data_IF_358139687708
#
_entry.id   IF_358139687708
#
_cell.length_a   1.000
_cell.length_b   1.000
_cell.length_c   1.000
_cell.angle_alpha   90.00
_cell.angle_beta   90.00
_cell.angle_gamma   90.00
#
_symmetry.space_group_name_H-M   'P 1'
#
loop_
_entity.id
_entity.type
_entity.pdbx_description
1 polymer ?
#
# COMPACT_ATOMS: atom_id res chain seq x y z
N UNK A 1 -10.01 13.77 -46.55
CA UNK A 1 -9.38 12.41 -45.52
C UNK A 1 -8.89 11.29 -46.09
N UNK A 2 -7.85 10.66 -46.24
CA UNK A 2 -7.41 9.58 -46.56
C UNK A 2 -8.05 8.33 -45.16
N UNK A 3 -8.36 6.95 -45.75
CA UNK A 3 -8.18 5.79 -45.10
C UNK A 3 -7.66 5.58 -44.34
N UNK A 4 -6.36 6.11 -44.09
CA UNK A 4 -4.84 5.77 -43.00
C UNK A 4 -5.27 6.95 -42.08
N UNK A 5 -5.86 8.15 -42.43
CA UNK A 5 -6.37 9.42 -41.41
C UNK A 5 -7.17 9.22 -40.53
N UNK A 6 -8.21 8.46 -41.13
CA UNK A 6 -9.70 8.21 -40.31
C UNK A 6 -9.13 7.02 -39.84
N UNK A 7 -8.57 6.04 -39.73
CA UNK A 7 -8.20 4.97 -38.88
C UNK A 7 -7.51 5.56 -37.86
N UNK A 8 -6.30 6.51 -37.96
CA UNK A 8 -5.86 7.52 -36.97
C UNK A 8 -6.10 8.73 -36.32
N UNK A 9 -7.76 8.56 -37.16
CA UNK A 9 -8.24 9.52 -36.18
C UNK A 9 -9.74 8.75 -35.16
N UNK A 10 -9.65 7.41 -35.78
CA UNK A 10 -10.55 6.51 -34.81
C UNK A 10 -10.01 5.86 -34.17
N UNK A 11 -8.26 5.35 -34.24
CA UNK A 11 -7.29 4.94 -32.89
C UNK A 11 -7.57 6.11 -31.91
N UNK A 12 -7.90 7.09 -32.21
CA UNK A 12 -7.38 8.17 -31.70
C UNK A 12 -8.76 8.57 -30.67
N UNK A 13 -9.86 8.30 -31.24
CA UNK A 13 -11.03 8.55 -30.75
C UNK A 13 -11.35 7.33 -29.34
N UNK A 14 -10.87 6.25 -29.18
CA UNK A 14 -11.14 5.29 -28.25
C UNK A 14 -11.73 6.86 -26.64
N UNK A 15 -12.81 6.52 -25.62
CA UNK A 15 -13.25 6.86 -25.20
C UNK A 15 -12.19 7.08 -23.58
N UNK A 16 -11.42 5.87 -24.22
CA UNK A 16 -10.24 5.83 -22.31
C UNK A 16 -8.80 6.30 -23.44
N UNK A 17 -7.82 6.77 -22.27
CA UNK A 17 -6.55 6.74 -22.32
C UNK A 17 -6.15 5.58 -21.70
N UNK A 18 -5.24 5.19 -22.04
CA UNK A 18 -4.28 3.83 -21.66
C UNK A 18 -3.17 4.06 -21.10
N UNK A 19 -2.38 3.92 -20.22
CA UNK A 19 -0.66 3.78 -19.94
C UNK A 19 -0.48 2.50 -18.99
N UNK A 20 0.65 0.96 -19.64
CA UNK A 20 0.85 0.25 -18.70
C UNK A 20 1.98 0.53 -17.48
N UNK A 21 1.85 0.08 -16.35
CA UNK A 21 2.77 -0.42 -15.64
C UNK A 21 3.58 -1.62 -15.24
N UNK A 22 4.89 -1.27 -15.01
CA UNK A 22 5.45 -2.17 -14.62
C UNK A 22 5.54 -2.55 -12.91
N UNK A 23 4.77 -3.41 -12.45
CA UNK A 23 4.61 -3.87 -10.90
C UNK A 23 5.35 -5.15 -10.87
N UNK A 24 6.56 -4.65 -10.21
CA UNK A 24 7.44 -5.32 -9.14
C UNK A 24 6.94 -5.88 -7.94
N UNK A 25 6.87 -7.69 -7.80
CA UNK A 25 6.67 -7.65 -6.39
C UNK A 25 8.14 -7.36 -5.86
N UNK A 26 8.02 -6.76 -4.59
CA UNK A 26 9.54 -6.95 -4.00
C UNK A 26 9.57 -7.80 -2.67
N UNK A 27 8.46 -8.02 -1.97
CA UNK A 27 8.44 -9.26 -1.42
C UNK A 27 7.03 -10.36 -1.14
N UNK A 28 7.02 -11.63 -1.23
CA UNK A 28 5.96 -12.63 -1.30
C UNK A 28 4.70 -11.94 -1.23
N UNK A 29 3.63 -12.07 -2.48
CA UNK A 29 2.38 -11.48 -2.21
C UNK A 29 1.55 -12.85 -1.84
N UNK A 30 0.75 -12.64 -0.32
CA UNK A 30 -0.38 -13.55 0.04
C UNK A 30 -2.02 -13.31 -0.20
N UNK A 31 -2.09 -13.25 -1.70
CA UNK A 31 -3.55 -13.02 -2.07
C UNK A 31 -3.88 -14.39 -2.69
N UNK A 32 -5.39 -14.71 -2.05
CA UNK A 32 -5.97 -16.48 -2.58
C UNK A 32 -7.12 -15.73 -3.15
N UNK A 33 -7.76 -16.47 -3.82
CA UNK A 33 -8.74 -16.57 -4.80
C UNK A 33 -10.39 -16.51 -4.21
N UNK A 34 -11.34 -16.60 -4.67
CA UNK A 34 -12.69 -17.11 -4.09
C UNK A 34 -12.98 -18.38 -4.06
N UNK A 35 -12.20 -19.62 -4.71
CA UNK A 35 -12.08 -20.76 -4.26
C UNK A 35 -11.68 -21.23 -3.07
N UNK A 36 -11.18 -20.25 -2.53
CA UNK A 36 -10.32 -20.66 -1.23
C UNK A 36 -9.25 -21.41 -0.84
N UNK A 37 -8.37 -21.95 -1.97
CA UNK A 37 -7.51 -22.69 -1.94
C UNK A 37 -6.21 -22.32 -1.68
N UNK A 38 -6.07 -22.91 -0.28
CA UNK A 38 -4.65 -22.70 0.26
C UNK A 38 -3.17 -23.06 -0.16
N UNK A 39 -3.83 -23.50 -1.46
CA UNK A 39 -2.54 -23.97 -2.28
C UNK A 39 -2.34 -22.81 -3.69
N UNK A 40 -3.03 -22.32 -3.41
CA UNK A 40 -2.93 -21.27 -4.83
C UNK A 40 -2.96 -19.56 -4.92
N UNK A 41 -1.99 -19.05 -5.07
CA UNK A 41 -2.05 -17.54 -5.25
C UNK A 41 -2.61 -16.72 -6.45
N UNK A 42 -3.29 -15.97 -6.46
CA UNK A 42 -3.46 -15.44 -7.77
C UNK A 42 -3.77 -13.67 -7.73
N UNK A 43 -2.76 -12.88 -8.14
CA UNK A 43 -2.79 -11.79 -8.47
C UNK A 43 -4.55 -10.86 -9.15
N UNK A 44 -5.05 -10.43 -8.28
CA UNK A 44 -6.33 -10.08 -8.43
C UNK A 44 -6.60 -8.25 -8.23
N UNK A 45 -7.12 -8.26 -9.57
CA UNK A 45 -7.54 -6.65 -9.39
C UNK A 45 -8.44 -6.28 -8.72
N UNK A 46 -9.18 -6.92 -8.20
CA UNK A 46 -10.26 -6.19 -7.25
C UNK A 46 -9.17 -5.89 -6.22
N UNK A 47 -8.28 -6.77 -5.70
CA UNK A 47 -7.50 -6.50 -4.37
C UNK A 47 -6.64 -5.08 -4.84
N UNK A 48 -6.00 -5.21 -5.88
CA UNK A 48 -5.40 -3.89 -6.26
C UNK A 48 -5.64 -2.70 -6.25
N UNK A 49 -7.39 -2.65 -6.45
CA UNK A 49 -8.24 -1.56 -6.48
C UNK A 49 -8.32 -1.15 -5.29
N UNK A 50 -8.51 -2.12 -4.27
CA UNK A 50 -9.25 -2.13 -2.88
C UNK A 50 -7.78 -1.17 -2.20
N UNK A 51 -6.86 -1.44 -2.36
CA UNK A 51 -5.96 -0.46 -1.38
C UNK A 51 -5.12 0.26 -2.43
N UNK A 52 -5.60 0.65 -3.46
CA UNK A 52 -5.20 2.20 -3.83
C UNK A 52 -6.71 2.94 -3.55
N UNK A 53 -7.38 2.69 -3.95
CA UNK A 53 -8.87 3.10 -2.71
C UNK A 53 -8.37 3.80 -1.46
N UNK A 54 -7.57 2.75 -0.54
CA UNK A 54 -7.22 2.66 0.92
C UNK A 54 -6.08 3.73 0.96
N UNK A 55 -5.42 4.13 -0.14
CA UNK A 55 -3.97 5.01 0.03
C UNK A 55 -4.40 6.29 -0.53
N UNK A 56 -5.50 6.03 -1.35
CA UNK A 56 -6.18 7.71 -1.55
C UNK A 56 -6.51 8.22 -0.34
N UNK A 57 -7.53 7.71 0.66
CA UNK A 57 -8.37 7.83 1.31
C UNK A 57 -7.47 8.44 2.56
N UNK A 58 -6.27 7.62 2.46
CA UNK A 58 -5.04 8.16 3.45
C UNK A 58 -4.60 9.04 3.32
N UNK A 59 -4.81 9.97 2.39
CA UNK A 59 -4.29 11.29 2.20
C UNK A 59 -5.40 12.43 1.67
N UNK A 60 -6.44 11.92 2.40
CA UNK A 60 -7.61 12.93 2.18
C UNK A 60 -7.72 13.44 3.90
N UNK A 61 -7.89 15.06 3.75
CA UNK A 61 -8.25 15.80 4.99
C UNK A 61 -9.45 16.02 5.10
N UNK A 62 -10.97 15.24 5.21
CA UNK A 62 -12.03 15.33 5.04
C UNK A 62 -12.47 14.26 6.44
N UNK A 63 -13.25 15.13 7.48
CA UNK A 63 -13.48 14.29 8.35
C UNK A 63 -14.89 13.67 8.19
N UNK A 64 -15.92 14.47 7.31
CA UNK A 64 -16.79 14.19 6.79
C UNK A 64 -17.39 12.58 6.34
N UNK A 65 -17.72 11.51 6.67
CA UNK A 65 -17.44 10.20 6.31
C UNK A 65 -18.27 9.95 4.54
N UNK A 66 -19.60 10.91 4.96
CA UNK A 66 -20.65 11.37 3.66
C UNK A 66 -19.61 11.64 2.45
N UNK A 67 -19.04 13.00 2.61
CA UNK A 67 -18.64 13.79 1.33
C UNK A 67 -17.03 12.88 0.95
N UNK A 68 -16.80 12.21 2.04
CA UNK A 68 -15.47 11.25 1.39
C UNK A 68 -15.89 9.94 0.76
N UNK A 69 -17.17 9.58 1.29
CA UNK A 69 -17.64 8.27 0.04
C UNK A 69 -17.78 9.28 -1.48
N UNK A 70 -18.91 9.80 -1.25
CA UNK A 70 -19.23 10.41 -2.38
C UNK A 70 -18.02 10.91 -3.58
N UNK A 71 -17.03 11.50 -2.59
CA UNK A 71 -16.00 11.91 -4.07
C UNK A 71 -14.92 10.70 -3.75
N UNK A 72 -14.75 9.58 -3.29
CA UNK A 72 -14.48 8.35 -3.86
C UNK A 72 -15.38 7.26 -4.64
N UNK A 73 -16.51 7.49 -4.62
CA UNK A 73 -17.50 6.95 -5.79
C UNK A 73 -17.36 8.23 -7.22
N UNK A 74 -17.22 9.21 -6.96
CA UNK A 74 -17.20 10.00 -8.27
C UNK A 74 -15.50 9.29 -8.87
N UNK A 75 -14.49 9.08 -8.38
CA UNK A 75 -12.95 8.54 -8.21
C UNK A 75 -13.21 7.28 -8.31
N UNK A 76 -13.92 6.61 -7.66
CA UNK A 76 -13.08 5.36 -8.16
C UNK A 76 -15.11 3.86 -8.40
N UNK A 77 -15.60 5.07 -8.78
CA UNK A 77 -16.84 4.54 -8.94
C UNK A 77 -17.27 3.77 -7.54
N UNK A 78 -19.00 2.93 -7.14
CA UNK A 78 -19.31 2.48 -6.56
C UNK A 78 -21.01 2.53 -6.63
N UNK A 79 -21.61 1.61 -5.70
CA UNK A 79 -23.21 1.45 -5.65
C UNK A 79 -24.12 1.78 -4.54
N UNK A 80 -22.66 2.39 -3.86
CA UNK A 80 -23.62 3.17 -2.36
C UNK A 80 -24.57 4.39 -2.88
N UNK A 81 -23.69 5.72 -3.19
CA UNK A 81 -24.32 7.16 -3.08
C UNK A 81 -23.74 7.25 -4.25
N UNK A 82 -24.41 7.97 -5.02
CA UNK A 82 -24.52 8.28 -6.54
C UNK A 82 -24.11 7.35 -7.52
N UNK A 83 -24.28 6.08 -7.09
CA UNK A 83 -24.11 4.97 -8.01
C UNK A 83 -23.05 5.34 -9.20
N UNK A 84 -22.45 4.72 -9.86
CA UNK A 84 -21.63 5.18 -11.14
C UNK A 84 -20.36 3.61 -11.51
N UNK A 85 -20.34 3.88 -12.42
CA UNK A 85 -18.83 2.42 -12.79
C UNK A 85 -17.95 4.04 -12.97
N UNK A 86 -17.18 2.86 -12.23
CA UNK A 86 -15.46 3.29 -12.38
C UNK A 86 -15.24 4.40 -13.54
N UNK A 87 -14.39 5.19 -13.48
CA UNK A 87 -13.54 6.20 -14.34
C UNK A 87 -12.46 5.62 -14.71
N UNK A 88 -11.73 4.57 -14.07
CA UNK A 88 -10.73 4.28 -14.10
C UNK A 88 -10.90 2.30 -14.03
N UNK A 89 -10.29 1.95 -15.13
CA UNK A 89 -10.13 0.20 -14.79
C UNK A 89 -8.45 -0.38 -14.67
N UNK A 90 -8.43 -1.12 -14.48
CA UNK A 90 -7.04 -1.70 -13.94
C UNK A 90 -7.00 -3.20 -14.57
N UNK A 91 -6.41 -3.57 -15.88
CA UNK A 91 -5.93 -4.50 -16.34
C UNK A 91 -5.40 -5.74 -16.36
N UNK A 92 -4.90 -7.20 -16.18
CA UNK A 92 -3.28 -7.96 -16.86
C UNK A 92 -4.39 -8.40 -17.57
N UNK A 93 -3.46 -8.49 -18.52
CA UNK A 93 -3.27 -9.56 -19.72
C UNK A 93 -3.79 -11.12 -19.80
N UNK A 94 -3.11 -11.40 -18.47
CA UNK A 94 -2.80 -13.03 -18.22
C UNK A 94 -3.14 -13.12 -16.98
N UNK A 95 -4.04 -13.96 -16.22
CA UNK A 95 -4.25 -14.23 -14.59
C UNK A 95 -3.02 -14.58 -14.56
N UNK A 96 -1.93 -14.23 -13.15
CA UNK A 96 -0.92 -14.63 -12.44
C UNK A 96 -1.43 -15.40 -11.83
N UNK A 97 -1.30 -16.57 -11.63
CA UNK A 97 -1.24 -17.87 -10.79
C UNK A 97 -0.09 -18.44 -10.46
N UNK A 98 -0.27 -18.89 -8.92
CA UNK A 98 1.28 -19.70 -8.56
C UNK A 98 0.85 -20.45 -7.54
N UNK A 99 1.28 -21.66 -7.92
CA UNK A 99 0.61 -22.73 -6.73
C UNK A 99 1.86 -23.33 -6.55
N UNK A 100 2.46 -23.58 -4.70
CA UNK A 100 3.12 -24.59 -4.37
C UNK A 100 4.52 -23.69 -4.15
N UNK A 101 4.50 -22.43 -4.10
CA UNK A 101 5.14 -21.42 -3.90
C UNK A 101 4.94 -21.08 -2.48
N UNK A 102 5.59 -21.41 -0.94
CA UNK A 102 4.86 -21.12 0.29
C UNK A 102 6.19 -20.20 0.85
N UNK A 103 5.83 -19.78 1.90
CA UNK A 103 6.50 -18.73 2.69
C UNK A 103 5.67 -18.69 4.41
N UNK A 104 6.49 -18.57 5.71
CA UNK A 104 5.57 -18.13 6.59
C UNK A 104 5.16 -17.49 6.90
N UNK A 105 3.62 -17.35 7.08
CA UNK A 105 3.28 -15.98 8.04
C UNK A 105 3.80 -15.25 8.82
N UNK A 106 4.53 -16.32 9.64
CA UNK A 106 5.60 -15.88 11.17
C UNK A 106 7.18 -16.24 10.30
N UNK A 107 8.05 -15.49 9.81
CA UNK A 107 8.93 -16.09 8.89
C UNK A 107 10.58 -16.30 10.32
N UNK A 108 9.97 -15.14 11.52
CA UNK A 108 11.00 -15.42 12.27
C UNK A 108 10.66 -16.46 13.24
N UNK A 109 9.77 -17.50 13.10
CA UNK A 109 9.39 -19.04 13.64
C UNK A 109 9.37 -20.04 12.98
N UNK A 110 9.33 -19.87 11.35
CA UNK A 110 9.60 -20.77 10.08
C UNK A 110 7.72 -21.57 10.09
N UNK A 111 6.51 -20.75 10.92
CA UNK A 111 5.51 -21.10 11.24
C UNK A 111 4.41 -20.81 10.17
N UNK A 112 3.38 -21.46 9.85
CA UNK A 112 1.85 -20.79 9.69
C UNK A 112 2.05 -21.03 7.98
N UNK A 113 2.29 -21.75 6.83
CA UNK A 113 2.77 -21.69 5.94
C UNK A 113 2.03 -20.90 4.94
N UNK A 114 1.94 -20.26 3.85
CA UNK A 114 0.97 -19.43 2.89
C UNK A 114 1.57 -19.88 1.40
N UNK A 115 0.60 -20.40 0.61
CA UNK A 115 0.89 -19.87 -0.35
C UNK A 115 1.15 -18.60 -1.02
N UNK A 116 2.05 -17.99 -1.81
CA UNK A 116 2.22 -16.23 -2.41
C UNK A 116 2.27 -16.81 -3.58
N UNK A 117 2.50 -15.33 -4.68
CA UNK A 117 3.25 -15.17 -5.86
C UNK A 117 4.95 -15.01 -5.18
N UNK A 118 4.93 -15.09 -6.03
CA UNK A 118 6.98 -14.93 -6.06
C UNK A 118 7.45 -13.65 -5.67
N UNK A 119 8.44 -13.02 -5.03
CA UNK A 119 9.32 -11.75 -5.17
C UNK A 119 9.96 -11.74 -6.46
N UNK A 120 10.12 -10.85 -6.82
CA UNK A 120 11.10 -10.65 -8.14
C UNK A 120 10.68 -10.58 -9.18
N UNK A 121 9.10 -10.59 -9.37
CA UNK A 121 8.80 -10.50 -10.53
C UNK A 121 7.87 -9.35 -11.01
N UNK A 122 8.13 -8.93 -12.38
CA UNK A 122 7.33 -8.03 -13.20
C UNK A 122 6.00 -8.17 -13.81
N UNK A 123 4.85 -7.55 -13.10
CA UNK A 123 3.12 -7.27 -13.66
C UNK A 123 2.97 -6.52 -14.61
N UNK A 124 3.16 -6.39 -16.00
CA UNK A 124 2.19 -5.25 -16.51
C UNK A 124 0.92 -4.90 -16.02
N UNK A 125 0.59 -4.11 -15.50
CA UNK A 125 -0.51 -3.89 -15.23
C UNK A 125 -1.09 -2.17 -16.02
N UNK A 126 -2.13 -2.77 -17.21
CA UNK A 126 -2.41 -1.87 -18.06
C UNK A 126 -3.48 -0.80 -17.23
N UNK A 127 -3.67 0.57 -17.16
CA UNK A 127 -4.17 1.24 -16.61
C UNK A 127 -5.36 2.17 -17.47
N UNK A 128 -6.83 2.21 -17.50
CA UNK A 128 -7.30 2.54 -18.45
C UNK A 128 -8.20 3.83 -18.04
N UNK A 129 -8.40 5.04 -18.21
CA UNK A 129 -8.88 5.88 -17.79
C UNK A 129 -9.76 6.71 -18.60
N UNK A 130 -10.94 7.06 -18.07
CA UNK A 130 -11.83 7.83 -19.34
C UNK A 130 -11.56 9.46 -19.49
N UNK A 131 -11.12 9.59 -21.34
CA UNK A 131 -10.40 10.66 -21.50
C UNK A 131 -11.12 12.43 -20.83
N UNK A 132 -12.14 12.00 -20.27
CA UNK A 132 -12.77 13.68 -19.65
C UNK A 132 -11.93 13.71 -18.23
N UNK A 133 -11.29 12.62 -17.54
CA UNK A 133 -10.96 12.59 -15.81
C UNK A 133 -9.12 12.59 -16.37
N UNK A 134 -8.97 13.11 -15.28
CA UNK A 134 -7.53 13.45 -15.08
C UNK A 134 -6.75 12.22 -14.64
N UNK A 135 -5.68 11.47 -15.79
CA UNK A 135 -4.82 10.64 -15.90
C UNK A 135 -3.61 10.84 -14.39
N UNK A 136 -3.03 11.90 -14.54
CA UNK A 136 -2.25 12.50 -13.31
C UNK A 136 -2.62 11.98 -12.05
N UNK A 137 -3.82 11.98 -11.73
CA UNK A 137 -4.40 12.08 -10.51
C UNK A 137 -4.30 10.12 -10.17
N UNK A 138 -4.55 9.91 -11.30
CA UNK A 138 -4.67 8.24 -10.78
C UNK A 138 -3.26 7.56 -10.48
N UNK A 139 -2.80 8.02 -11.44
CA UNK A 139 -0.82 7.44 -11.64
C UNK A 139 -0.43 7.91 -10.16
N UNK A 140 -0.42 9.70 -9.69
CA UNK A 140 0.02 9.62 -8.41
C UNK A 140 -0.40 8.82 -7.33
N UNK A 141 -1.75 8.74 -7.22
CA UNK A 141 -2.43 7.75 -6.14
C UNK A 141 -1.79 5.86 -6.26
N UNK A 142 -1.64 5.66 -7.49
CA UNK A 142 -0.82 4.50 -7.89
C UNK A 142 0.58 3.90 -7.49
N UNK A 143 1.22 5.49 -7.74
CA UNK A 143 2.88 5.79 -6.96
C UNK A 143 2.68 5.83 -5.39
N UNK A 144 1.77 7.13 -5.10
CA UNK A 144 1.93 6.69 -3.48
C UNK A 144 1.39 5.23 -2.92
N UNK A 145 0.56 4.39 -3.17
CA UNK A 145 0.86 3.08 -3.02
C UNK A 145 1.62 2.80 -3.09
N UNK A 146 2.35 2.33 -4.29
CA UNK A 146 3.32 1.81 -4.52
C UNK A 146 4.62 2.18 -3.91
N UNK A 147 4.52 3.53 -3.12
CA UNK A 147 6.15 4.02 -2.33
C UNK A 147 5.51 3.67 -0.50
N UNK A 148 4.30 3.88 -0.19
CA UNK A 148 4.10 3.84 1.41
C UNK A 148 3.39 2.06 1.02
N UNK A 149 2.50 1.47 0.48
CA UNK A 149 1.83 0.80 0.54
C UNK A 149 2.24 -0.92 0.39
N UNK A 150 1.69 -2.19 0.85
CA UNK A 150 1.92 -3.35 0.14
C UNK A 150 0.55 -3.97 0.46
N UNK A 151 0.21 -5.08 -0.28
CA UNK A 151 -1.05 -6.12 -0.64
C UNK A 151 -1.43 -7.36 0.12
N UNK A 152 -1.94 -7.59 -0.10
CA UNK A 152 -2.52 -9.36 0.47
C UNK A 152 -2.19 -9.43 2.45
N UNK A 153 -2.32 -10.73 2.69
CA UNK A 153 -2.11 -10.69 3.37
C UNK A 153 -0.58 -10.54 3.96
N UNK A 154 -1.22 -9.88 5.97
CA UNK A 154 0.47 -9.80 5.91
C UNK A 154 0.96 -8.29 5.49
N UNK A 155 0.21 -7.65 4.98
CA UNK A 155 0.18 -6.62 3.63
C UNK A 155 1.40 -5.82 5.16
N UNK A 156 0.81 -5.09 5.97
CA UNK A 156 1.29 -4.24 6.73
C UNK A 156 2.28 -4.68 7.82
N UNK A 157 2.76 -5.76 7.33
CA UNK A 157 4.50 -6.37 8.04
C UNK A 157 5.09 -6.64 7.30
N UNK A 158 5.27 -6.33 5.93
CA UNK A 158 6.42 -6.23 5.01
C UNK A 158 5.54 -7.41 3.82
N UNK A 159 4.85 -8.44 3.91
CA UNK A 159 4.84 -8.94 2.61
C UNK A 159 3.87 -8.15 1.55
N UNK A 160 3.82 -8.81 0.86
CA UNK A 160 3.20 -8.08 -0.82
C UNK A 160 3.67 -6.52 -0.85
N UNK A 161 5.18 -6.39 -1.03
CA UNK A 161 5.11 -5.00 -0.86
C UNK A 161 5.93 -4.72 -2.81
N UNK A 162 5.02 -3.86 -3.32
CA UNK A 162 5.22 -3.62 -5.00
C UNK A 162 6.30 -2.65 -5.06
N UNK A 163 6.35 -2.24 -6.22
CA UNK A 163 6.99 -1.14 -6.80
C UNK A 163 6.67 -0.81 -8.15
N UNK A 164 6.55 0.51 -8.73
CA UNK A 164 6.43 0.97 -9.90
C UNK A 164 7.63 1.72 -10.45
N UNK A 165 8.91 1.95 -9.52
CA UNK A 165 9.69 3.02 -10.18
C UNK A 165 11.06 2.70 -9.07
N UNK A 166 12.25 2.52 -10.02
CA UNK A 166 13.79 2.30 -9.34
C UNK A 166 13.90 4.15 -8.78
N UNK A 167 15.01 3.46 -7.65
CA UNK A 167 14.83 4.55 -6.82
C UNK A 167 16.87 4.42 -6.63
N UNK A 168 17.46 5.59 -7.23
CA UNK A 168 19.00 5.81 -7.20
C UNK A 168 19.60 5.50 -5.43
N UNK A 169 18.84 6.45 -4.87
CA UNK A 169 18.85 6.19 -3.47
C UNK A 169 18.22 6.65 -2.72
N UNK A 170 18.66 6.89 -0.84
CA UNK A 170 17.16 7.29 -0.13
C UNK A 170 16.67 8.30 -0.55
N UNK A 171 17.70 9.79 -0.59
CA UNK A 171 17.09 10.90 -1.12
C UNK A 171 16.35 10.98 -2.27
N UNK A 172 16.29 10.59 -3.37
CA UNK A 172 15.81 10.45 -4.44
C UNK A 172 14.75 9.47 -4.00
N UNK A 173 14.68 8.61 -3.25
CA UNK A 173 13.37 8.13 -3.08
C UNK A 173 12.30 8.97 -2.04
N UNK A 174 12.78 9.60 -1.34
CA UNK A 174 12.10 10.85 0.06
C UNK A 174 11.61 11.70 -1.04
N UNK A 175 12.40 12.23 -1.80
CA UNK A 175 12.33 13.74 -2.96
C UNK A 175 10.81 13.25 -3.32
N UNK A 176 10.94 12.02 -4.25
CA UNK A 176 9.67 11.52 -5.27
C UNK A 176 8.44 11.31 -4.27
N UNK A 177 8.71 10.61 -3.09
CA UNK A 177 7.75 10.42 -2.11
C UNK A 177 6.86 12.44 -1.88
N UNK A 178 7.85 12.65 -1.26
CA UNK A 178 7.45 14.36 -0.77
C UNK A 178 6.57 15.10 -2.18
N UNK A 179 7.13 14.96 -3.50
CA UNK A 179 6.25 15.28 -4.48
C UNK A 179 4.90 14.75 -4.63
N UNK A 180 4.77 13.56 -4.71
CA UNK A 180 3.53 12.81 -4.85
C UNK A 180 2.92 13.28 -3.31
N UNK A 181 3.60 13.60 -2.24
CA UNK A 181 2.26 13.77 -1.04
C UNK A 181 1.93 14.86 -1.46
N UNK A 182 3.16 15.89 -1.56
CA UNK A 182 2.24 17.60 -2.13
C UNK A 182 1.81 17.65 -2.82
N UNK A 183 1.96 16.87 -4.11
CA UNK A 183 0.53 17.07 -4.94
C UNK A 183 -0.68 16.37 -4.38
N UNK A 184 -0.95 15.89 -3.62
CA UNK A 184 -2.10 15.71 -2.73
C UNK A 184 -2.91 16.60 -1.43
N UNK A 185 -1.86 17.65 -1.45
CA UNK A 185 -1.94 18.98 -0.37
C UNK A 185 -1.23 18.12 1.00
N UNK A 186 -0.37 17.10 0.87
CA UNK A 186 0.36 16.73 2.05
C UNK A 186 1.35 17.30 2.27
N UNK A 187 1.42 18.35 2.93
CA UNK A 187 2.26 19.04 3.65
C UNK A 187 3.55 17.96 4.89
N UNK A 188 4.57 17.56 4.31
CA UNK A 188 5.52 17.03 5.20
C UNK A 188 6.75 17.66 5.63
N UNK A 189 7.65 17.62 6.46
CA UNK A 189 8.41 18.02 7.29
C UNK A 189 9.39 16.59 7.73
N UNK A 190 10.86 17.09 7.71
CA UNK A 190 11.66 16.20 8.13
C UNK A 190 11.78 16.29 9.66
N UNK A 191 11.40 15.05 10.31
CA UNK A 191 11.43 14.82 11.87
C UNK A 191 12.87 14.81 12.63
N UNK A 192 13.36 13.77 11.85
CA UNK A 192 15.09 13.23 11.80
C UNK A 192 15.58 13.19 10.32
N UNK A 193 16.43 13.03 10.29
CA UNK A 193 16.89 12.37 9.30
C UNK A 193 15.84 10.94 8.46
N UNK A 194 15.46 10.13 9.31
CA UNK A 194 14.97 8.95 9.04
C UNK A 194 13.56 8.50 9.09
N UNK A 195 12.98 10.49 9.04
CA UNK A 195 11.41 10.06 9.57
C UNK A 195 10.37 11.53 8.67
N UNK A 196 9.24 11.58 7.60
CA UNK A 196 9.05 12.78 7.88
C UNK A 196 7.54 12.61 8.32
N UNK A 197 6.76 13.89 9.05
CA UNK A 197 5.89 14.21 9.48
C UNK A 197 4.83 15.32 8.75
N UNK A 198 3.84 14.51 9.18
CA UNK A 198 2.74 15.70 8.59
C UNK A 198 2.74 17.26 9.23
N UNK A 199 2.63 17.92 9.02
CA UNK A 199 2.74 19.75 9.65
C UNK A 199 1.32 19.72 9.88
N UNK A 200 0.34 19.64 9.38
CA UNK A 200 -1.15 20.45 9.60
C UNK A 200 -1.82 19.00 9.65
N UNK A 201 -1.14 18.46 11.46
CA UNK A 201 -2.00 17.11 12.04
C UNK A 201 -3.38 17.84 12.10
N UNK A 202 -4.67 17.08 11.80
CA UNK A 202 -5.73 17.13 12.28
C UNK A 202 -5.82 15.92 12.65
N UNK A 203 -6.92 16.05 14.04
CA UNK A 203 -7.44 14.48 14.34
C UNK A 203 -8.67 13.78 13.63
N UNK A 204 -9.03 13.00 12.63
CA UNK A 204 -9.96 12.44 11.60
C UNK A 204 -10.55 11.17 11.91
N UNK A 205 -11.92 11.00 11.44
CA UNK A 205 -12.83 9.91 11.98
C UNK A 205 -12.15 8.62 11.23
N UNK A 206 -11.60 8.82 9.79
CA UNK A 206 -11.00 7.52 9.33
C UNK A 206 -9.29 7.72 9.39
N UNK A 207 -8.55 6.60 9.04
CA UNK A 207 -7.25 6.64 9.08
C UNK A 207 -6.65 7.50 8.08
N UNK A 208 -5.34 8.12 8.02
CA UNK A 208 -4.60 9.59 7.68
C UNK A 208 -3.02 9.16 8.25
N UNK A 209 -2.33 9.83 6.57
CA UNK A 209 -0.91 9.57 7.32
C UNK A 209 -0.43 10.89 8.37
N UNK A 210 0.23 9.71 9.16
CA UNK A 210 0.58 10.74 10.28
C UNK A 210 2.25 11.35 10.47
N UNK A 211 3.15 9.79 9.85
CA UNK A 211 4.38 9.92 10.48
C UNK A 211 4.69 8.78 8.46
N UNK A 212 6.28 9.34 8.27
CA UNK A 212 6.40 8.19 8.11
C UNK A 212 8.29 7.89 8.14
N UNK A 213 8.15 6.80 7.94
CA UNK A 213 10.32 6.15 9.22
C UNK A 213 10.83 5.21 7.93
N UNK A 214 12.32 5.56 8.06
CA UNK A 214 12.46 4.59 7.45
C UNK A 214 14.08 4.12 7.87
N UNK A 215 13.84 2.33 8.22
CA UNK A 215 15.00 1.61 8.70
C UNK A 215 15.52 1.89 8.27
N UNK A 216 17.12 1.02 8.95
CA UNK A 216 18.29 0.45 8.47
C UNK A 216 18.19 -0.22 6.95
N UNK A 217 19.49 -0.28 5.95
CA UNK A 217 19.18 -0.99 5.13
C UNK A 217 19.27 -2.37 4.76
N UNK A 218 18.69 -3.26 4.49
CA UNK A 218 19.02 -4.69 4.28
C UNK A 218 19.46 -5.08 2.98
N UNK A 219 19.94 -6.15 2.84
CA UNK A 219 20.63 -7.04 1.88
C UNK A 219 20.05 -7.90 0.74
N UNK A 220 18.55 -7.72 1.70
CA UNK A 220 17.40 -8.73 1.05
C UNK A 220 16.17 -8.16 2.10
N UNK A 221 15.14 -8.43 0.69
CA UNK A 221 13.55 -8.37 0.90
C UNK A 221 13.43 -9.32 2.69
N UNK A 222 13.70 -10.14 1.83
CA UNK A 222 13.29 -11.03 3.41
C UNK A 222 13.56 -11.38 4.57
N UNK A 223 14.31 -10.55 4.12
CA UNK A 223 14.94 -10.41 6.01
C UNK A 223 14.81 -8.79 6.68
N UNK A 224 13.87 -8.22 5.85
CA UNK A 224 13.31 -6.62 6.12
C UNK A 224 12.09 -7.58 6.50
N UNK A 225 10.89 -8.50 6.27
CA UNK A 225 10.35 -9.19 6.50
C UNK A 225 10.10 -10.03 7.89
N UNK A 226 11.23 -10.28 7.61
CA UNK A 226 11.64 -11.25 9.06
C UNK A 226 11.76 -10.12 10.50
N UNK A 227 12.28 -9.05 10.06
CA UNK A 227 12.53 -7.99 10.77
C UNK A 227 11.39 -7.55 11.42
N UNK A 228 10.26 -7.17 10.67
CA UNK A 228 9.04 -6.86 10.89
C UNK A 228 8.16 -7.59 11.82
N UNK A 229 8.87 -9.01 11.17
CA UNK A 229 8.12 -10.71 12.12
C UNK A 229 8.39 -10.42 13.24
N UNK A 230 9.97 -9.81 13.77
CA UNK A 230 10.85 -9.85 14.87
C UNK A 230 9.76 -8.61 15.71
N UNK A 231 10.20 -7.47 15.25
CA UNK A 231 9.13 -6.57 16.01
C UNK A 231 7.71 -6.23 16.25
N UNK A 232 7.00 -7.31 15.11
CA UNK A 232 5.53 -7.34 15.42
C UNK A 232 5.09 -8.39 16.89
N UNK A 233 6.64 -9.33 17.03
CA UNK A 233 6.81 -10.80 17.96
C UNK A 233 6.23 -9.76 19.41
N UNK A 234 7.41 -8.75 19.80
CA UNK A 234 7.62 -8.24 20.77
C UNK A 234 6.29 -7.50 21.70
N UNK A 235 5.26 -6.81 20.36
CA UNK A 235 4.18 -6.39 21.03
C UNK A 235 2.75 -7.26 21.84
N UNK A 236 2.93 -7.38 22.92
CA UNK A 236 2.61 -7.76 24.13
C UNK A 236 0.73 -7.42 24.18
N UNK A 237 0.66 -6.13 23.44
CA UNK A 237 -0.62 -5.77 24.29
C UNK A 237 -1.70 -5.65 23.50
N UNK A 238 -1.59 -5.42 22.26
CA UNK A 238 -2.04 -5.42 21.11
C UNK A 238 -2.39 -4.26 20.28
N UNK A 239 -1.83 -2.81 21.20
CA UNK A 239 -1.79 -1.75 21.03
C UNK A 239 -1.18 -1.07 19.12
N UNK A 240 -0.36 -2.16 18.46
CA UNK A 240 0.02 -2.33 17.24
C UNK A 240 -0.94 -3.26 16.46
N UNK A 241 -2.19 -3.29 16.57
CA UNK A 241 -3.18 -4.28 16.21
C UNK A 241 -3.31 -5.60 16.48
N UNK A 242 -4.84 -6.13 16.62
CA UNK A 242 -4.92 -7.26 17.11
C UNK A 242 -5.78 -8.21 16.36
N UNK A 243 -5.61 -9.19 16.19
CA UNK A 243 -6.73 -10.21 15.92
C UNK A 243 -7.94 -10.40 16.35
N UNK A 244 -8.71 -10.26 15.88
CA UNK A 244 -10.37 -10.59 16.73
C UNK A 244 -10.20 -12.04 17.24
N UNK A 245 -10.39 -11.75 18.73
CA UNK A 245 -10.94 -13.22 19.39
C UNK A 245 -12.08 -13.12 19.93
N UNK A 246 -12.83 -14.05 19.59
CA UNK A 246 -14.23 -13.82 20.47
C UNK A 246 -14.33 -14.42 21.68
N UNK A 247 -13.62 -15.47 22.00
CA UNK A 247 -13.46 -15.87 23.31
C UNK A 247 -12.61 -14.98 24.70
N UNK A 248 -12.07 -14.48 24.13
CA UNK A 248 -11.61 -12.89 25.10
C UNK A 248 -12.43 -11.52 24.79
N UNK A 249 -13.20 -11.66 23.97
CA UNK A 249 -13.93 -10.65 23.39
C UNK A 249 -13.23 -9.27 23.05
N UNK A 250 -12.24 -9.76 22.30
CA UNK A 250 -11.36 -9.14 21.63
C UNK A 250 -11.51 -8.73 20.24
N UNK A 251 -11.85 -7.23 19.79
CA UNK A 251 -12.16 -7.07 18.31
C UNK A 251 -11.31 -6.71 17.88
N UNK A 252 -11.18 -6.85 15.95
CA UNK A 252 -10.09 -7.00 15.68
C UNK A 252 -10.22 -5.46 15.33
N UNK A 253 -8.26 -5.37 15.33
CA UNK A 253 -7.85 -3.66 16.07
C UNK A 253 -6.91 -3.62 15.04
N UNK A 254 -6.71 -2.61 13.68
CA UNK A 254 -6.00 -2.84 12.60
C UNK A 254 -4.82 -2.07 13.20
N UNK A 255 -3.26 -2.68 12.90
CA UNK A 255 -2.51 -1.83 12.68
C UNK A 255 -2.03 -0.60 12.42
N UNK A 256 -2.04 0.42 13.14
CA UNK A 256 -2.11 1.57 12.77
C UNK A 256 -0.40 1.80 11.82
N UNK A 257 0.50 0.93 12.38
CA UNK A 257 1.87 0.82 11.64
C UNK A 257 1.76 0.33 10.15
N UNK A 258 1.61 0.66 8.76
CA UNK A 258 1.84 0.04 7.74
C UNK A 258 2.97 -0.25 7.41
N UNK A 259 4.12 -1.23 7.46
CA UNK A 259 5.68 -1.68 6.81
C UNK A 259 5.00 -1.88 5.76
N UNK A 260 5.90 -1.42 4.65
CA UNK A 260 6.13 -2.11 3.42
C UNK A 260 8.02 -1.96 3.22
N UNK A 261 8.16 -2.63 2.19
CA UNK A 261 9.73 -2.72 1.87
C UNK A 261 10.22 -2.38 0.21
N UNK A 262 10.94 -1.18 0.25
CA UNK A 262 11.28 -0.54 -0.96
C UNK A 262 12.60 -1.28 -1.28
N UNK A 263 13.13 -1.11 -2.83
CA UNK A 263 14.51 -1.80 -3.47
C UNK A 263 14.98 -0.27 -3.80
N UNK A 264 16.11 0.22 -2.97
CA UNK A 264 16.78 1.51 -3.58
C UNK A 264 18.11 1.63 -3.35
N UNK A 265 18.59 1.69 -4.71
CA UNK A 265 20.36 1.56 -4.40
C UNK A 265 21.03 0.12 -4.32
N UNK A 266 19.86 -0.64 -4.74
CA UNK A 266 20.29 -2.47 -4.61
C UNK A 266 20.37 -2.94 -3.18
N UNK A 267 19.60 -1.93 -2.51
CA UNK A 267 19.57 -2.05 -1.03
C UNK A 267 17.75 -2.28 -0.53
N UNK A 268 17.29 -3.48 0.50
CA UNK A 268 15.86 -3.11 0.77
C UNK A 268 15.76 -2.63 2.13
N UNK A 269 15.01 -1.45 2.10
CA UNK A 269 14.46 -0.86 2.77
C UNK A 269 13.12 -0.95 3.77
N UNK A 270 13.31 -1.23 4.83
CA UNK A 270 11.80 -1.00 5.78
C UNK A 270 11.42 0.69 6.04
N UNK A 271 10.14 0.64 4.88
CA UNK A 271 8.96 2.00 5.06
C UNK A 271 7.98 1.91 5.80
N UNK A 272 7.69 2.45 6.78
CA UNK A 272 6.80 2.50 7.75
C UNK A 272 5.94 3.96 7.42
N UNK A 273 5.04 3.56 7.24
CA UNK A 273 3.65 4.86 7.68
C UNK A 273 3.09 4.23 8.41
N UNK A 274 3.01 5.51 9.44
CA UNK A 274 1.81 5.80 10.67
C UNK A 274 0.49 6.33 10.15
N UNK A 275 0.12 5.91 10.71
CA UNK A 275 -1.80 5.66 9.92
C UNK A 275 -2.48 6.41 11.72
N UNK A 276 -2.97 7.57 11.48
CA UNK A 276 -4.05 7.51 12.69
C UNK A 276 -5.38 7.09 13.04
N UNK A 277 -5.33 6.88 14.24
CA UNK A 277 -6.41 5.78 14.73
C UNK A 277 -7.09 6.24 15.89
N UNK A 278 -8.40 6.47 15.74
CA UNK A 278 -9.32 6.39 17.10
C UNK A 278 -9.86 5.15 18.13
N UNK A 279 -8.91 4.08 17.16
CA UNK A 279 -8.81 2.87 17.92
C UNK A 279 -7.57 2.76 19.36
N UNK A 280 -6.82 3.61 19.40
CA UNK A 280 -5.79 3.87 20.18
C UNK A 280 -6.63 4.43 21.92
N UNK A 281 -6.84 3.70 22.59
CA UNK A 281 -7.12 3.95 23.29
C UNK A 281 -5.97 4.41 24.82
N UNK A 282 -4.92 4.34 24.57
CA UNK A 282 -3.66 4.44 25.10
C UNK A 282 -2.13 4.81 24.59
N UNK A 283 -2.17 6.34 24.47
CA UNK A 283 -1.36 6.86 23.45
C UNK A 283 0.05 7.03 24.17
N UNK A 284 0.24 7.08 25.30
CA UNK A 284 1.61 6.92 26.11
C UNK A 284 2.16 5.49 25.80
N UNK A 285 1.29 4.06 26.04
CA UNK A 285 1.57 3.08 25.80
C UNK A 285 2.08 2.47 24.34
N UNK A 286 0.86 2.97 23.48
CA UNK A 286 1.46 3.01 22.05
C UNK A 286 2.64 3.50 21.53
N UNK A 287 3.10 4.76 22.26
CA UNK A 287 4.25 5.25 21.42
C UNK A 287 5.68 4.91 21.89
N UNK A 288 5.22 3.73 22.76
CA UNK A 288 6.45 2.60 23.65
C UNK A 288 6.53 1.59 23.01
N UNK A 289 5.23 1.29 22.36
CA UNK A 289 5.17 0.16 21.53
C UNK A 289 6.28 0.38 20.34
N UNK A 290 5.45 1.59 19.88
CA UNK A 290 5.42 2.05 18.22
C UNK A 290 7.04 2.08 18.30
N UNK A 291 7.67 2.92 19.69
CA UNK A 291 9.35 3.35 19.07
C UNK A 291 10.13 1.62 19.39
N UNK A 292 9.29 0.84 20.37
CA UNK A 292 10.72 -0.23 20.34
C UNK A 292 10.06 -1.27 18.86
N UNK A 293 9.22 -1.20 18.41
CA UNK A 293 8.94 -1.67 17.16
C UNK A 293 9.71 -1.13 15.47
N UNK A 294 9.82 0.31 15.48
CA UNK A 294 10.74 0.97 15.06
C UNK A 294 12.18 0.95 15.40
N UNK A 295 12.77 0.85 16.46
CA UNK A 295 13.78 0.51 17.02
C UNK A 295 14.39 -0.95 16.45
N UNK A 296 13.84 -1.96 16.20
CA UNK A 296 14.13 -3.38 15.61
C UNK A 296 14.67 -2.93 14.52
N UNK A 297 13.47 -1.93 13.69
CA UNK A 297 13.80 -2.22 12.00
C UNK A 297 14.85 -0.89 12.02
N UNK A 298 15.70 -0.18 12.90
CA UNK A 298 17.16 0.31 13.16
C UNK A 298 16.22 1.98 12.88
N UNK A 299 15.14 2.24 12.65
CA UNK A 299 15.12 3.51 13.04
C UNK A 299 15.51 4.08 14.22
N UNK A 300 16.19 5.50 14.08
CA UNK A 300 16.73 6.14 15.46
C UNK A 300 15.31 7.02 15.59
N UNK A 301 15.02 7.81 17.29
CA UNK A 301 14.06 7.97 17.59
C UNK A 301 13.95 8.97 18.17
#
# INVERSE_FOLDING_TARGET
>A
MNHSQLLELALNKTALQSKTYQLKTITPLGVHGASGSQFEAEFRIPSLRGVIRYWWRAVQHMDEPKELLQLETKKFGGTSVNAQKSPVAFVVEKPWIVRNYKKFVLPHKNSSPMTCLPEQKEIPVKMLVKRNEDVAFYENVFHLFSMLGSMGQRARRGFGSIQLSEYEDIDDFINELMRTLNYFGIDVMFNSSHSLKVRNYEKLSHPTIASIWFGRPYTSAWDVVIAYAKASSKNQTGMLGQVSDKKRNKKRFASPLWGSVKEIGGKYYPVITELQSQSITNMKKYENERNEFLEVLGVSI
#
